data_IF_157503712953
#
_entry.id   IF_157503712953
#
_cell.length_a   1.000
_cell.length_b   1.000
_cell.length_c   1.000
_cell.angle_alpha   90.00
_cell.angle_beta   90.00
_cell.angle_gamma   90.00
#
_symmetry.space_group_name_H-M   'P 1'
#
loop_
_entity.id
_entity.type
_entity.pdbx_description
1 polymer ?
#
# COMPACT_ATOMS: atom_id res chain seq x y z
N UNK A 1 19.26 -7.09 -4.39
CA UNK A 1 17.78 -6.90 -3.77
C UNK A 1 17.63 -6.17 -2.72
N UNK A 2 17.10 -4.94 -2.89
CA UNK A 2 16.61 -3.66 -1.47
C UNK A 2 15.59 -4.49 -0.72
N UNK A 3 15.79 -3.91 0.41
CA UNK A 3 14.93 -4.01 1.45
C UNK A 3 13.18 -3.84 1.10
N UNK A 4 11.93 -4.35 1.26
CA UNK A 4 11.07 -3.64 0.94
C UNK A 4 10.02 -4.50 1.92
N UNK A 5 8.93 -3.63 2.42
CA UNK A 5 7.38 -4.62 2.59
C UNK A 5 6.52 -4.30 1.87
N UNK A 6 5.50 -4.96 2.03
CA UNK A 6 4.10 -5.05 0.98
C UNK A 6 2.76 -5.62 1.76
N UNK A 7 1.46 -4.66 1.79
CA UNK A 7 0.74 -5.27 2.28
C UNK A 7 -0.15 -4.98 1.15
N UNK A 8 -1.91 -5.57 1.55
CA UNK A 8 -2.68 -5.87 0.73
C UNK A 8 -4.11 -5.90 1.56
N UNK A 9 -5.18 -4.97 1.54
CA UNK A 9 -6.44 -4.87 2.35
C UNK A 9 -7.60 -4.90 1.17
N UNK A 10 -8.48 -5.09 1.57
CA UNK A 10 -9.99 -4.38 1.05
C UNK A 10 -10.55 -3.53 1.89
N UNK A 11 -10.43 -2.42 1.64
CA UNK A 11 -11.21 -1.49 1.88
C UNK A 11 -12.49 -1.21 1.79
N UNK A 12 -13.85 -1.11 2.70
CA UNK A 12 -15.41 -0.97 2.21
C UNK A 12 -15.42 0.78 2.30
N UNK A 13 -14.76 1.17 1.42
CA UNK A 13 -15.32 2.61 0.83
C UNK A 13 -14.60 2.85 -0.86
N UNK A 14 -15.17 3.65 -1.47
CA UNK A 14 -14.96 3.52 -2.52
C UNK A 14 -13.94 4.37 -3.07
N UNK A 15 -13.94 4.21 -4.81
CA UNK A 15 -12.29 4.75 -5.05
C UNK A 15 -12.05 5.99 -5.00
N UNK A 16 -12.60 6.70 -4.81
CA UNK A 16 -12.62 8.43 -4.73
C UNK A 16 -12.14 8.76 -3.77
N UNK A 17 -13.02 8.31 -3.01
CA UNK A 17 -13.03 8.48 -1.17
C UNK A 17 -11.48 8.18 -1.00
N UNK A 18 -10.74 7.44 -1.18
CA UNK A 18 -9.04 6.94 -0.90
C UNK A 18 -8.31 8.06 -1.43
N UNK A 19 -8.60 7.79 -3.05
CA UNK A 19 -7.86 8.81 -3.64
C UNK A 19 -7.84 10.42 -3.39
N UNK A 20 -8.71 10.99 -2.51
CA UNK A 20 -8.66 12.21 -2.19
C UNK A 20 -7.84 12.16 -1.03
N UNK A 21 -8.39 11.52 -0.39
CA UNK A 21 -7.15 11.08 0.49
C UNK A 21 -5.93 11.09 0.55
N UNK A 22 -5.49 9.84 -0.46
CA UNK A 22 -4.20 9.71 -1.17
C UNK A 22 -3.48 11.41 -1.46
N UNK A 23 -4.42 11.69 -2.23
CA UNK A 23 -3.96 13.13 -2.63
C UNK A 23 -3.60 14.59 -1.38
N UNK A 24 -4.31 13.90 -0.42
CA UNK A 24 -3.81 15.02 0.68
C UNK A 24 -2.84 14.31 1.91
N UNK A 25 -2.07 13.44 1.34
CA UNK A 25 -1.61 12.90 2.50
C UNK A 25 -0.14 14.05 3.27
N UNK A 26 0.57 13.64 4.41
CA UNK A 26 1.62 14.73 4.59
C UNK A 26 2.49 13.34 5.29
N UNK A 27 4.06 14.12 4.95
CA UNK A 27 5.18 13.34 5.50
C UNK A 27 5.35 12.43 4.24
N UNK A 28 4.88 12.68 3.05
CA UNK A 28 5.37 11.74 2.10
C UNK A 28 5.42 12.89 0.73
N UNK A 29 6.18 12.59 -0.06
CA UNK A 29 6.27 13.20 -1.53
C UNK A 29 5.26 12.03 -2.46
N UNK A 30 4.50 12.93 -2.85
CA UNK A 30 3.75 12.38 -4.43
C UNK A 30 4.37 12.68 -5.86
N UNK A 31 5.07 11.51 -6.08
CA UNK A 31 5.78 11.95 -7.59
C UNK A 31 4.85 11.82 -8.71
N UNK A 32 3.97 10.71 -9.02
CA UNK A 32 2.96 10.99 -9.61
C UNK A 32 1.64 10.32 -9.39
N UNK A 33 0.65 10.24 -10.19
CA UNK A 33 -0.42 9.84 -9.89
C UNK A 33 -1.02 9.15 -11.62
N UNK A 34 -1.24 7.63 -11.54
CA UNK A 34 -1.62 7.42 -13.25
C UNK A 34 -2.92 6.86 -12.97
N UNK A 35 -3.77 6.62 -14.00
CA UNK A 35 -5.04 5.72 -13.71
C UNK A 35 -4.11 4.56 -14.60
N UNK A 36 -4.65 3.17 -14.18
CA UNK A 36 -3.99 2.06 -14.07
C UNK A 36 -4.67 1.51 -15.48
N UNK A 37 -5.67 2.42 -16.39
CA UNK A 37 -6.03 1.48 -17.36
C UNK A 37 -6.87 0.36 -16.89
N UNK A 38 -7.56 0.29 -16.13
CA UNK A 38 -8.62 -0.77 -15.38
C UNK A 38 -10.07 -0.19 -14.52
N UNK A 39 -9.55 1.26 -14.12
CA UNK A 39 -10.92 1.82 -13.33
C UNK A 39 -9.86 1.87 -12.26
N UNK A 40 -8.74 1.63 -12.24
CA UNK A 40 -8.08 2.02 -10.68
C UNK A 40 -6.71 3.40 -10.76
N UNK A 41 -5.78 3.32 -9.92
CA UNK A 41 -4.82 4.33 -9.37
C UNK A 41 -4.17 3.89 -9.37
N UNK A 42 -3.19 4.18 -9.28
CA UNK A 42 -1.58 4.19 -8.90
C UNK A 42 -0.60 5.27 -8.05
N UNK A 43 -0.63 5.75 -7.09
CA UNK A 43 0.18 7.17 -6.49
C UNK A 43 1.73 6.10 -6.47
N UNK A 44 3.00 7.00 -7.04
CA UNK A 44 4.18 6.72 -6.92
C UNK A 44 4.60 7.94 -5.37
N UNK A 45 5.17 7.42 -4.05
CA UNK A 45 5.40 8.43 -3.50
C UNK A 45 6.93 7.94 -2.99
N UNK A 46 7.57 9.00 -2.42
CA UNK A 46 8.58 8.80 -1.88
C UNK A 46 8.83 9.26 -0.33
N UNK A 47 9.56 8.53 0.40
CA UNK A 47 9.71 9.23 1.94
C UNK A 47 11.40 9.85 1.97
N UNK A 48 11.14 10.84 2.58
CA UNK A 48 12.30 11.50 2.67
C UNK A 48 13.19 10.82 3.07
N UNK A 49 14.65 11.08 2.77
CA UNK A 49 16.12 10.82 3.76
C UNK A 49 16.64 11.22 4.28
N UNK A 50 16.49 10.35 5.38
CA UNK A 50 17.38 10.37 6.98
C UNK A 50 18.63 9.43 7.19
N UNK A 51 19.25 9.35 8.34
CA UNK A 51 20.13 9.23 8.40
C UNK A 51 20.01 7.77 8.41
N UNK A 52 18.63 7.19 8.63
CA UNK A 52 18.44 5.76 8.83
C UNK A 52 18.46 4.70 7.41
N UNK A 53 18.41 5.63 6.50
CA UNK A 53 18.12 5.35 5.31
C UNK A 53 18.43 6.25 3.87
N UNK A 54 18.70 5.83 2.71
CA UNK A 54 18.52 6.70 1.55
C UNK A 54 16.93 7.31 1.30
N UNK A 55 15.99 6.79 2.07
CA UNK A 55 14.54 7.27 1.28
C UNK A 55 13.94 5.82 0.73
N UNK A 56 12.67 6.48 0.81
CA UNK A 56 12.36 4.78 0.10
C UNK A 56 11.31 4.99 -0.90
N UNK A 57 11.05 3.94 -1.83
CA UNK A 57 10.01 4.60 -2.47
C UNK A 57 8.83 3.38 -2.65
N UNK A 58 7.32 4.81 -2.74
CA UNK A 58 6.08 3.97 -2.68
C UNK A 58 5.51 3.25 -3.47
N UNK A 59 4.79 2.27 -4.20
CA UNK A 59 4.13 2.60 -5.10
C UNK A 59 2.60 1.94 -4.13
N UNK A 60 1.53 2.68 -4.36
CA UNK A 60 0.24 2.47 -3.85
C UNK A 60 -1.23 2.20 -5.02
N UNK A 61 -1.60 1.15 -5.01
CA UNK A 61 -2.11 0.92 -6.04
C UNK A 61 -3.74 0.68 -5.50
N UNK A 62 -4.81 1.47 -6.05
CA UNK A 62 -5.96 1.20 -5.54
C UNK A 62 -7.24 1.06 -6.78
N UNK A 63 -7.24 -0.25 -6.54
CA UNK A 63 -8.81 -0.53 -7.55
C UNK A 63 -9.91 -0.90 -7.16
N UNK A 64 -11.36 -0.30 -7.66
CA UNK A 64 -12.39 -1.32 -7.14
C UNK A 64 -12.58 -2.57 -7.42
N UNK A 65 -13.11 -3.00 -6.32
CA UNK A 65 -13.41 -4.42 -6.15
C UNK A 65 -14.58 -4.61 -6.62
N UNK A 66 -15.29 -3.73 -6.04
CA UNK A 66 -17.11 -3.90 -6.21
C UNK A 66 -17.46 -2.56 -6.14
N UNK A 67 -18.76 -2.18 -5.98
CA UNK A 67 -19.50 -0.46 -5.72
C UNK A 67 -18.68 0.03 -4.66
N UNK A 68 -18.83 -0.63 -3.29
CA UNK A 68 -18.81 -0.54 -1.86
C UNK A 68 -17.34 -0.40 -1.64
N UNK A 69 -16.34 -1.40 -2.28
CA UNK A 69 -15.22 -1.89 -1.90
C UNK A 69 -14.07 -1.52 -2.51
N UNK A 70 -12.73 -0.97 -2.42
CA UNK A 70 -11.58 -0.91 -3.46
C UNK A 70 -10.45 -1.73 -2.40
N UNK A 71 -9.76 -2.56 -3.84
CA UNK A 71 -8.81 -2.99 -3.06
C UNK A 71 -7.39 -2.08 -2.85
N UNK A 72 -6.65 -2.35 -1.94
CA UNK A 72 -5.52 -1.37 -1.54
C UNK A 72 -4.17 -2.19 -1.46
N UNK A 73 -3.51 -1.97 -2.34
CA UNK A 73 -1.99 -2.30 -2.48
C UNK A 73 -0.85 -1.36 -1.86
N UNK A 74 0.04 -2.18 -1.34
CA UNK A 74 0.86 -0.91 -0.87
C UNK A 74 2.06 -1.67 -1.09
N UNK A 75 3.45 -0.95 -1.52
CA UNK A 75 4.85 -1.38 -1.13
C UNK A 75 5.59 -0.59 -1.12
N UNK A 76 6.16 -0.42 -0.46
CA UNK A 76 7.39 0.39 0.33
C UNK A 76 9.08 -0.34 0.11
N UNK A 77 9.61 0.12 -0.59
CA UNK A 77 11.14 -0.46 -1.06
C UNK A 77 12.04 0.84 -0.87
N UNK A 78 13.53 0.35 -0.25
CA UNK A 78 14.62 1.10 -0.16
C UNK A 78 14.89 1.52 -1.54
N UNK A 79 15.15 2.54 -1.87
CA UNK A 79 15.74 3.54 -3.09
C UNK A 79 17.07 3.10 -3.35
N UNK A 80 17.90 2.92 -2.94
CA UNK A 80 19.10 2.49 -2.77
C UNK A 80 19.07 0.77 -3.36
N UNK A 81 19.29 0.19 -4.15
CA UNK A 81 19.02 -1.36 -4.58
C UNK A 81 19.88 -2.25 -3.79
N UNK A 82 20.86 -1.81 -3.35
CA UNK A 82 21.38 -2.55 -2.44
C UNK A 82 21.56 -2.56 -0.68
N UNK A 83 20.80 -1.78 -0.48
CA UNK A 83 20.48 -1.41 0.84
C UNK A 83 19.52 -2.75 1.51
N UNK A 84 19.76 -3.86 2.16
CA UNK A 84 19.48 -4.74 2.68
C UNK A 84 18.92 -4.83 4.21
N UNK A 85 19.15 -3.74 4.49
CA UNK A 85 18.92 -3.12 6.15
C UNK A 85 17.63 -1.92 6.04
N UNK A 86 16.48 -1.62 6.72
CA UNK A 86 15.66 -0.92 5.93
C UNK A 86 15.57 -0.11 7.89
N UNK A 87 15.56 -0.67 8.86
CA UNK A 87 15.46 -0.39 10.03
C UNK A 87 14.40 0.10 10.58
N UNK A 88 13.40 -1.07 9.84
CA UNK A 88 11.78 -0.97 9.65
C UNK A 88 11.44 0.13 9.22
N UNK A 89 12.00 0.93 8.51
CA UNK A 89 11.18 1.51 8.09
C UNK A 89 10.45 1.93 6.75
N UNK A 90 10.29 0.67 6.01
CA UNK A 90 9.50 0.16 5.17
C UNK A 90 8.02 0.10 5.65
N UNK A 91 8.05 -0.91 6.67
CA UNK A 91 6.64 -1.37 7.32
C UNK A 91 6.26 -0.23 7.77
N UNK A 92 6.87 1.01 8.49
CA UNK A 92 6.77 1.82 9.08
C UNK A 92 5.98 3.00 8.10
N UNK A 93 6.55 2.97 6.70
CA UNK A 93 5.87 3.97 5.68
C UNK A 93 4.47 3.11 5.16
N UNK A 94 4.32 2.14 5.28
CA UNK A 94 3.47 1.19 4.92
C UNK A 94 2.13 1.46 5.98
N UNK A 95 2.30 1.70 6.96
CA UNK A 95 1.29 1.57 8.41
C UNK A 95 1.31 3.16 8.37
N UNK A 96 2.13 3.87 8.08
CA UNK A 96 1.37 5.66 8.01
C UNK A 96 0.79 5.58 7.32
N UNK A 97 1.18 5.27 6.01
CA UNK A 97 -0.06 5.60 4.73
C UNK A 97 -1.13 4.72 4.60
N UNK A 98 -1.33 3.59 5.48
CA UNK A 98 -2.38 2.92 4.98
C UNK A 98 -3.80 3.58 6.82
N UNK A 99 -2.87 3.81 7.37
CA UNK A 99 -3.49 4.50 8.64
C UNK A 99 -4.35 5.57 8.36
N UNK A 100 -3.15 6.24 7.10
CA UNK A 100 -4.03 7.64 6.84
C UNK A 100 -5.03 7.63 6.12
N UNK A 101 -5.26 6.93 5.04
CA UNK A 101 -6.11 6.54 4.09
C UNK A 101 -6.97 5.65 4.44
N UNK A 102 -6.94 4.72 5.71
CA UNK A 102 -8.24 3.81 5.95
C UNK A 102 -8.16 4.63 6.98
N UNK A 103 -8.18 5.43 8.04
CA UNK A 103 -8.59 5.94 9.15
C UNK A 103 -10.00 6.06 9.02
N UNK A 104 -11.11 4.69 10.30
CA UNK A 104 -11.86 5.17 9.85
C UNK A 104 -12.99 4.11 9.43
N UNK A 105 -12.55 3.61 8.37
CA UNK A 105 -13.23 2.72 6.98
C UNK A 105 -12.77 1.28 7.73
N UNK A 106 -13.84 0.37 7.74
CA UNK A 106 -13.48 -1.13 7.65
C UNK A 106 -12.82 -1.90 6.66
N UNK A 107 -11.78 -2.42 7.05
CA UNK A 107 -11.08 -3.14 6.14
C UNK A 107 -11.21 -4.63 6.64
N UNK A 108 -10.74 -5.32 5.39
CA UNK A 108 -10.00 -6.48 5.54
C UNK A 108 -8.77 -7.20 5.03
N UNK A 109 -7.94 -7.45 5.87
CA UNK A 109 -6.78 -7.47 5.69
C UNK A 109 -6.38 -8.95 4.65
N UNK A 110 -5.56 -8.93 3.17
CA UNK A 110 -5.68 -9.94 2.38
C UNK A 110 -4.52 -10.72 2.64
N UNK A 111 -4.24 -11.40 2.92
CA UNK A 111 -3.37 -12.85 3.30
C UNK A 111 -2.64 -13.04 2.49
N UNK A 112 -0.97 -12.41 2.07
CA UNK A 112 -0.79 -12.92 0.68
C UNK A 112 -0.85 -14.26 0.91
N UNK A 113 -0.06 -14.88 1.61
CA UNK A 113 0.51 -16.24 2.01
C UNK A 113 -0.60 -16.96 2.30
N UNK A 114 -1.89 -17.30 2.03
CA UNK A 114 -2.73 -17.78 2.04
C UNK A 114 -2.81 -19.43 1.50
N UNK A 115 -2.92 -20.54 1.70
CA UNK A 115 -2.73 -21.46 1.53
C UNK A 115 -3.69 -21.41 0.37
N UNK A 116 -3.18 -22.68 -1.06
CA UNK A 116 -4.18 -22.56 -1.68
C UNK A 116 -5.36 -23.72 -1.93
N UNK A 117 -5.47 -23.83 -0.51
CA UNK A 117 -6.21 -25.37 -0.07
C UNK A 117 -7.17 -24.64 0.68
N UNK A 118 -6.70 -24.24 1.46
CA UNK A 118 -7.62 -24.17 1.89
C UNK A 118 -8.47 -24.17 2.26
N UNK A 119 -8.32 -23.58 1.87
CA UNK A 119 -9.36 -23.33 2.05
C UNK A 119 -9.98 -23.35 1.36
N UNK A 120 -9.87 -23.99 2.01
CA UNK A 120 -10.09 -24.02 1.84
C UNK A 120 -10.94 -24.48 2.34
N UNK A 121 -10.37 -24.44 2.23
CA UNK A 121 -11.29 -24.62 2.66
C UNK A 121 -11.29 -24.54 2.82
N UNK A 122 -10.80 -24.82 3.08
CA UNK A 122 -11.61 -24.71 3.90
C UNK A 122 -11.65 -24.34 3.60
N UNK A 123 -11.40 -24.66 3.99
CA UNK A 123 -12.44 -24.17 4.14
C UNK A 123 -12.03 -23.96 4.61
N UNK A 124 -12.25 -24.29 4.80
CA UNK A 124 -12.88 -24.09 4.95
C UNK A 124 -13.65 -23.93 4.75
N UNK A 125 -13.33 -24.37 4.68
CA UNK A 125 -14.40 -23.89 4.94
C UNK A 125 -14.27 -23.80 4.57
#
# INVERSE_FOLDING_TARGET
>A
MAAKYTDKVLATAQLMTLVQRARAIQGFTIKGEMADGRGGVNFMMSADLNFASWGEKIDLHMYPYNEQQTMVEIKSECAMPTQLFDMGKNKENVEKILGYILGGIVIQRIDKEVPKNNYWGQNKK
#
